data_IF_176410116204
#
_entry.id   IF_176410116204
#
_cell.length_a   1.000
_cell.length_b   1.000
_cell.length_c   1.000
_cell.angle_alpha   90.00
_cell.angle_beta   90.00
_cell.angle_gamma   90.00
#
_symmetry.space_group_name_H-M   'P 1'
#
loop_
_entity.id
_entity.type
_entity.pdbx_description
1 polymer ?
#
# COMPACT_ATOMS: atom_id res chain seq x y z
N UNK A 1 3.83 8.66 16.29
CA UNK A 1 4.02 7.44 15.36
C UNK A 1 4.88 7.42 14.09
N UNK A 2 6.30 7.73 14.12
CA UNK A 2 7.43 7.82 13.23
C UNK A 2 8.50 7.37 13.45
N UNK A 3 8.26 6.62 14.95
CA UNK A 3 9.95 5.48 15.25
C UNK A 3 9.72 4.53 14.39
N UNK A 4 9.07 4.13 13.66
CA UNK A 4 8.25 2.77 12.86
C UNK A 4 8.40 3.21 11.31
N UNK A 5 8.69 4.42 10.82
CA UNK A 5 8.89 5.04 9.73
C UNK A 5 10.39 4.33 9.32
N UNK A 6 11.35 4.90 10.44
CA UNK A 6 13.03 4.99 10.02
C UNK A 6 13.12 3.50 9.91
N UNK A 7 12.58 2.81 10.62
CA UNK A 7 13.18 0.99 10.19
C UNK A 7 12.37 0.86 9.13
N UNK A 8 11.39 1.17 8.92
CA UNK A 8 10.86 0.72 7.07
C UNK A 8 11.93 1.78 6.40
N UNK A 9 11.74 2.60 6.56
CA UNK A 9 12.97 3.59 5.30
C UNK A 9 14.26 2.74 5.05
N UNK A 10 14.45 2.13 6.42
CA UNK A 10 15.97 1.73 6.35
C UNK A 10 16.07 0.19 5.43
N UNK A 11 14.67 -0.37 5.90
CA UNK A 11 14.34 -1.59 5.66
C UNK A 11 14.56 -1.67 3.53
N UNK A 12 13.90 -0.33 3.40
CA UNK A 12 13.25 -0.28 1.86
C UNK A 12 14.23 0.29 0.89
N UNK A 13 15.59 1.11 2.09
CA UNK A 13 16.96 0.97 1.10
C UNK A 13 17.78 -0.22 1.20
N UNK A 14 17.61 -1.01 2.16
CA UNK A 14 18.97 -2.29 1.37
C UNK A 14 17.81 -3.41 0.81
N UNK A 15 16.87 -3.31 1.06
CA UNK A 15 15.91 -3.88 -0.43
C UNK A 15 16.04 -3.24 -1.74
N UNK A 16 16.08 -2.43 -1.89
CA UNK A 16 16.74 -1.77 -3.26
C UNK A 16 17.98 -1.97 -3.64
N UNK A 17 19.00 -1.72 -2.42
CA UNK A 17 20.52 -2.01 -2.50
C UNK A 17 20.58 -3.53 -2.96
N UNK A 18 19.93 -4.47 -2.67
CA UNK A 18 19.65 -5.92 -3.01
C UNK A 18 19.06 -6.17 -4.11
N UNK A 19 17.96 -5.37 -4.70
CA UNK A 19 17.35 -5.56 -5.99
C UNK A 19 18.17 -5.46 -6.89
N UNK A 20 19.69 -4.24 -7.22
CA UNK A 20 20.32 -3.66 -8.04
C UNK A 20 21.42 -4.78 -7.75
N UNK A 21 21.87 -5.27 -6.51
CA UNK A 21 22.88 -6.43 -6.84
C UNK A 21 22.15 -7.53 -7.82
N UNK A 22 20.66 -7.83 -7.57
CA UNK A 22 20.42 -9.12 -8.14
C UNK A 22 20.39 -8.85 -9.55
N UNK A 23 19.81 -7.76 -10.34
CA UNK A 23 20.23 -7.15 -11.43
C UNK A 23 21.18 -7.68 -12.09
N UNK A 24 22.29 -7.32 -11.50
CA UNK A 24 23.49 -6.99 -12.07
C UNK A 24 23.87 -9.32 -11.91
N UNK A 25 23.51 -9.87 -11.18
CA UNK A 25 24.10 -11.44 -11.21
C UNK A 25 23.04 -12.27 -11.82
N UNK A 26 21.93 -11.63 -12.35
CA UNK A 26 21.08 -11.95 -13.08
C UNK A 26 20.81 -10.96 -14.52
N UNK A 27 21.10 -11.22 -15.24
CA UNK A 27 20.93 -10.35 -16.36
C UNK A 27 19.91 -10.71 -17.27
N UNK A 28 19.72 -11.46 -17.16
CA UNK A 28 18.65 -12.69 -18.06
C UNK A 28 17.22 -12.86 -16.97
N UNK A 29 17.01 -12.13 -16.16
CA UNK A 29 15.83 -12.06 -14.98
C UNK A 29 15.61 -10.65 -15.00
N UNK A 30 14.28 -10.60 -15.54
CA UNK A 30 13.69 -9.39 -15.18
C UNK A 30 13.26 -9.48 -13.75
N UNK A 31 13.74 -7.86 -12.98
CA UNK A 31 13.28 -7.91 -11.73
C UNK A 31 13.25 -6.28 -11.46
N UNK A 32 12.12 -5.76 -11.02
CA UNK A 32 11.00 -4.66 -10.47
C UNK A 32 11.20 -4.22 -9.54
N UNK A 33 11.87 -3.13 -9.14
CA UNK A 33 11.83 -2.58 -7.69
C UNK A 33 10.35 -2.11 -7.54
N UNK A 34 9.69 -2.11 -6.93
CA UNK A 34 8.34 -1.35 -6.85
C UNK A 34 8.05 -0.50 -5.14
N UNK A 35 8.21 0.94 -5.56
CA UNK A 35 8.04 1.88 -4.38
C UNK A 35 6.84 1.94 -3.69
N UNK A 36 6.05 0.93 -2.90
CA UNK A 36 4.59 0.57 -2.39
C UNK A 36 4.52 2.12 -1.11
N UNK A 37 5.81 1.77 -0.67
CA UNK A 37 6.23 2.96 0.44
C UNK A 37 5.76 4.25 0.49
N UNK A 38 6.57 4.95 -0.85
CA UNK A 38 5.89 6.22 -1.12
C UNK A 38 4.08 6.14 -1.35
N UNK A 39 3.81 5.33 -1.68
CA UNK A 39 2.26 5.58 -2.13
C UNK A 39 1.81 5.09 -0.82
N UNK A 40 1.59 4.47 0.21
CA UNK A 40 1.39 4.29 1.66
C UNK A 40 1.47 5.43 2.20
N UNK A 41 3.06 6.13 2.33
CA UNK A 41 3.05 7.22 3.15
C UNK A 41 2.20 8.59 2.76
N UNK A 42 1.96 8.40 1.34
CA UNK A 42 1.12 9.51 0.83
C UNK A 42 -0.35 9.58 1.45
N UNK A 43 -1.01 8.41 0.95
CA UNK A 43 -1.83 8.02 1.52
C UNK A 43 -2.25 8.17 3.15
N UNK A 44 -1.66 8.06 4.08
CA UNK A 44 -1.45 8.61 5.60
C UNK A 44 -1.02 9.78 5.53
N UNK A 45 -0.09 10.33 5.09
CA UNK A 45 0.50 12.01 5.72
C UNK A 45 -0.49 13.12 4.78
N UNK A 46 -1.25 12.89 3.67
CA UNK A 46 -1.82 13.70 2.93
C UNK A 46 -3.38 12.95 2.70
N UNK A 47 -3.48 12.48 4.43
CA UNK A 47 -5.01 12.09 4.33
C UNK A 47 -6.25 12.94 4.05
N UNK A 48 -6.35 14.26 3.78
CA UNK A 48 -6.85 15.09 3.48
C UNK A 48 -7.45 15.47 1.75
N UNK A 49 -6.13 15.07 1.27
CA UNK A 49 -6.63 14.52 -0.05
C UNK A 49 -7.46 13.76 -0.84
N UNK A 50 -7.58 12.76 -0.31
CA UNK A 50 -8.31 11.71 -0.53
C UNK A 50 -9.64 11.54 0.58
N UNK A 51 -10.33 12.58 0.92
CA UNK A 51 -11.53 12.47 1.93
C UNK A 51 -12.53 12.27 1.19
N UNK A 52 -12.82 12.67 -0.45
CA UNK A 52 -14.19 11.90 -1.23
C UNK A 52 -13.93 10.62 -1.40
N UNK A 53 -12.86 10.06 -1.25
CA UNK A 53 -12.38 8.29 -1.56
C UNK A 53 -12.82 7.83 -0.22
N UNK A 54 -12.52 8.18 1.04
CA UNK A 54 -12.64 7.15 1.88
C UNK A 54 -13.04 8.20 3.27
N UNK A 55 -14.17 7.77 3.62
CA UNK A 55 -14.87 8.08 4.31
C UNK A 55 -13.82 8.22 5.80
N UNK A 56 -13.52 7.23 6.19
CA UNK A 56 -12.60 7.48 7.31
C UNK A 56 -11.49 8.73 7.32
N UNK A 57 -10.70 8.94 6.23
CA UNK A 57 -9.85 9.99 6.05
C UNK A 57 -10.23 11.43 6.62
N UNK A 58 -11.68 11.67 6.16
CA UNK A 58 -12.37 12.60 6.54
C UNK A 58 -12.27 12.59 8.24
N UNK A 59 -12.49 11.95 8.77
CA UNK A 59 -12.58 11.85 10.27
C UNK A 59 -11.34 12.41 11.23
N UNK A 60 -10.22 11.77 10.59
CA UNK A 60 -8.94 12.20 10.85
C UNK A 60 -8.79 14.07 10.47
N UNK A 61 -9.23 13.99 9.36
CA UNK A 61 -9.86 15.72 9.13
C UNK A 61 -10.16 16.56 9.89
N UNK A 62 -11.15 16.47 10.37
CA UNK A 62 -11.81 17.70 11.80
C UNK A 62 -11.07 17.30 13.52
N UNK A 63 -9.72 16.88 13.49
CA UNK A 63 -9.15 16.97 14.60
C UNK A 63 -9.84 15.42 15.52
N UNK A 64 -10.70 14.65 15.22
CA UNK A 64 -11.21 13.69 15.66
C UNK A 64 -10.07 12.66 15.24
N UNK A 65 -9.49 11.87 16.01
CA UNK A 65 -8.45 10.92 16.28
C UNK A 65 -9.01 9.67 16.31
N UNK A 66 -9.25 9.18 15.20
CA UNK A 66 -9.78 7.69 14.69
C UNK A 66 -8.79 7.33 13.86
N UNK A 67 -8.18 6.36 14.50
CA UNK A 67 -7.19 5.45 14.36
C UNK A 67 -7.58 4.31 13.30
N UNK A 68 -7.25 4.46 12.05
CA UNK A 68 -7.79 3.99 10.90
C UNK A 68 -8.72 2.71 11.23
N UNK A 69 -9.43 2.94 11.59
CA UNK A 69 -11.09 2.20 11.86
C UNK A 69 -10.10 0.93 12.95
N UNK A 70 -9.05 1.15 13.58
CA UNK A 70 -8.55 0.03 14.34
C UNK A 70 -8.34 0.78 16.09
N UNK A 71 -9.04 -0.05 16.78
CA UNK A 71 -8.50 -0.53 18.16
C UNK A 71 -7.45 -1.37 18.33
N UNK A 72 -5.96 -0.88 19.41
CA UNK A 72 -5.18 -1.96 19.53
C UNK A 72 -5.83 -2.89 20.16
N UNK A 73 -7.00 -2.47 21.24
CA UNK A 73 -7.42 -3.52 22.24
C UNK A 73 -8.33 -4.86 21.75
N UNK A 74 -8.84 -4.56 20.56
CA UNK A 74 -9.58 -5.16 20.25
C UNK A 74 -8.93 -6.17 18.54
N UNK A 75 -8.59 -7.17 18.44
CA UNK A 75 -8.84 -7.67 16.88
C UNK A 75 -10.17 -7.90 16.16
N UNK A 76 -9.75 -7.88 14.61
CA UNK A 76 -10.97 -8.39 14.23
C UNK A 76 -11.40 -9.72 14.66
N UNK A 77 -12.89 -10.59 14.66
CA UNK A 77 -12.90 -11.90 14.66
C UNK A 77 -12.61 -11.98 15.91
N UNK A 78 -11.68 -11.22 17.00
CA UNK A 78 -12.03 -11.60 18.12
C UNK A 78 -12.96 -11.54 19.35
N UNK A 79 -13.06 -12.85 20.07
CA UNK A 79 -14.23 -13.39 21.12
C UNK A 79 -13.99 -12.50 22.32
N UNK A 80 -14.99 -11.52 22.52
CA UNK A 80 -14.37 -10.01 23.69
C UNK A 80 -16.05 -10.25 24.66
N UNK A 81 -15.92 -10.18 26.00
CA UNK A 81 -16.71 -10.05 26.68
C UNK A 81 -16.85 -8.65 27.16
N UNK A 82 -18.22 -8.32 26.15
CA UNK A 82 -18.66 -6.39 26.49
C UNK A 82 -20.02 -6.46 27.42
N UNK A 83 -19.95 -5.97 28.91
CA UNK A 83 -21.21 -5.91 29.40
C UNK A 83 -22.00 -7.20 30.10
N UNK A 84 -20.79 -8.10 30.22
CA UNK A 84 -21.05 -9.52 30.68
C UNK A 84 -22.06 -10.92 29.44
N UNK A 85 -21.70 -9.90 27.98
CA UNK A 85 -21.94 -10.75 27.03
C UNK A 85 -20.76 -11.25 26.25
N UNK A 86 -20.55 -12.86 26.03
CA UNK A 86 -19.63 -12.55 24.87
C UNK A 86 -20.08 -12.48 23.14
N UNK A 87 -19.32 -11.60 22.56
CA UNK A 87 -19.49 -11.21 21.12
C UNK A 87 -18.20 -11.15 20.50
N UNK A 88 -18.63 -11.38 19.28
CA UNK A 88 -17.38 -11.56 18.40
C UNK A 88 -16.92 -9.83 17.61
N UNK A 89 -15.79 -9.48 17.34
CA UNK A 89 -15.54 -8.22 17.21
C UNK A 89 -16.24 -8.20 15.28
N UNK A 90 -16.85 -7.86 15.43
CA UNK A 90 -17.54 -7.72 13.69
C UNK A 90 -16.78 -7.16 12.63
N UNK A 91 -17.18 -7.30 11.41
CA UNK A 91 -16.70 -6.41 10.72
C UNK A 91 -16.99 -4.94 10.41
N UNK A 92 -16.72 -3.80 10.52
CA UNK A 92 -17.37 -2.88 10.65
C UNK A 92 -17.87 -2.32 9.14
N UNK A 93 -18.93 -2.11 8.98
CA UNK A 93 -20.29 -1.47 8.17
C UNK A 93 -19.54 -1.50 6.76
N UNK A 94 -19.84 -0.11 6.01
CA UNK A 94 -19.21 -0.28 4.57
C UNK A 94 -17.76 -0.30 4.40
N UNK A 95 -17.18 -1.72 3.82
CA UNK A 95 -15.80 -1.66 3.25
C UNK A 95 -14.69 -0.69 2.31
N UNK A 96 -15.68 -0.35 1.85
CA UNK A 96 -15.45 0.79 0.18
C UNK A 96 -14.70 1.71 0.88
N UNK A 97 -15.30 2.05 1.65
CA UNK A 97 -14.99 3.37 1.97
C UNK A 97 -13.89 3.67 3.44
N UNK A 98 -13.22 2.72 3.56
CA UNK A 98 -12.33 2.29 4.99
C UNK A 98 -11.15 1.95 4.39
N UNK A 99 -10.11 2.52 5.01
CA UNK A 99 -8.85 2.36 4.59
C UNK A 99 -8.04 1.02 5.04
N UNK A 100 -8.49 0.53 6.96
CA UNK A 100 -7.62 -0.56 7.46
C UNK A 100 -8.62 -1.81 7.42
N UNK A 101 -8.29 -2.80 7.58
CA UNK A 101 -9.25 -3.56 7.66
C UNK A 101 -9.50 -4.16 9.36
N UNK A 102 -8.37 -4.57 9.62
CA UNK A 102 -7.85 -5.31 11.01
C UNK A 102 -6.44 -4.94 11.57
N UNK A 103 -6.14 -3.65 11.32
CA UNK A 103 -4.87 -2.97 12.18
C UNK A 103 -3.67 -3.47 11.39
N UNK A 104 -3.59 -4.02 10.29
CA UNK A 104 -2.41 -4.39 9.71
C UNK A 104 -2.37 -4.04 8.72
N UNK A 105 -3.87 -4.96 8.18
CA UNK A 105 -3.94 -5.08 6.72
C UNK A 105 -4.69 -3.85 5.96
N UNK A 106 -5.07 -3.29 4.67
CA UNK A 106 -5.54 -2.41 3.90
C UNK A 106 -7.14 -3.38 3.68
N UNK A 107 -7.93 -2.37 3.19
CA UNK A 107 -9.38 -3.47 2.73
C UNK A 107 -8.70 -3.48 0.80
N UNK A 108 -10.14 -4.25 0.20
CA UNK A 108 -9.86 -4.29 -0.53
C UNK A 108 -9.82 -3.12 -1.59
N UNK A 109 -10.62 -2.30 -1.30
CA UNK A 109 -10.86 -0.40 -1.62
C UNK A 109 -9.30 0.30 -1.97
N UNK A 110 -9.10 -0.11 -0.74
CA UNK A 110 -7.08 0.46 -0.87
C UNK A 110 -6.32 -0.30 -1.93
N UNK A 111 -6.31 -1.41 -1.65
CA UNK A 111 -5.67 -2.21 -2.42
C UNK A 111 -5.66 -2.00 -4.11
N UNK A 112 -7.23 -1.85 -4.46
CA UNK A 112 -7.39 -1.42 -5.47
C UNK A 112 -6.86 -0.46 -6.11
N UNK A 113 -7.08 1.03 -5.17
CA UNK A 113 -6.37 2.23 -5.09
C UNK A 113 -4.76 2.44 -5.15
N UNK A 114 -3.70 1.20 -4.38
CA UNK A 114 -2.89 1.01 -4.81
C UNK A 114 -2.18 0.51 -5.86
N UNK A 115 -3.12 -0.67 -6.63
CA UNK A 115 -2.71 -1.44 -7.72
C UNK A 115 -3.13 -0.09 -8.70
N UNK A 116 -3.99 1.17 -9.12
CA UNK A 116 -4.11 1.60 -10.17
C UNK A 116 -2.79 2.60 -10.03
N UNK A 117 -2.07 2.94 -8.72
CA UNK A 117 -0.77 3.72 -8.95
C UNK A 117 0.15 3.10 -9.65
N UNK A 118 0.44 1.55 -9.21
CA UNK A 118 1.13 0.97 -9.18
C UNK A 118 1.71 0.48 -11.62
N UNK A 119 0.58 0.38 -11.66
CA UNK A 119 0.21 -0.74 -13.04
C UNK A 119 0.85 0.33 -13.96
N UNK A 120 0.94 1.42 -14.14
CA UNK A 120 1.56 1.92 -15.15
C UNK A 120 3.22 2.02 -15.05
N UNK A 121 3.70 1.96 -13.89
CA UNK A 121 5.44 2.05 -13.62
C UNK A 121 5.75 3.06 -13.14
N UNK A 122 4.65 4.25 -12.91
CA UNK A 122 5.11 5.35 -12.31
C UNK A 122 6.26 5.11 -10.90
N UNK A 123 5.83 4.24 -9.95
CA UNK A 123 6.63 3.74 -8.49
C UNK A 123 7.51 2.77 -8.85
N UNK A 124 7.66 2.22 -10.31
CA UNK A 124 8.81 1.06 -10.49
C UNK A 124 10.07 1.89 -10.79
N UNK A 125 11.06 0.90 -10.09
CA UNK A 125 12.29 0.93 -10.81
C UNK A 125 12.73 -0.83 -11.44
N UNK A 126 13.31 -0.38 -12.81
CA UNK A 126 13.11 0.75 -13.94
C UNK A 126 11.39 0.81 -13.82
N UNK A 127 11.36 2.30 -14.77
CA UNK A 127 10.09 2.71 -14.75
C UNK A 127 8.91 2.45 -16.09
N UNK A 128 8.73 1.07 -15.33
CA UNK A 128 8.17 0.23 -16.80
C UNK A 128 6.64 -0.41 -16.50
N UNK A 129 5.94 -0.30 -16.50
CA UNK A 129 4.53 -0.61 -16.91
C UNK A 129 4.65 -2.54 -16.50
N UNK A 130 3.92 -2.65 -15.53
CA UNK A 130 3.95 -3.70 -15.28
C UNK A 130 3.63 -5.13 -16.31
N UNK A 131 2.67 -4.78 -17.39
CA UNK A 131 2.68 -5.67 -17.89
C UNK A 131 3.69 -5.66 -19.14
N UNK A 132 4.84 -4.81 -19.00
CA UNK A 132 6.20 -4.80 -19.48
C UNK A 132 7.04 -5.18 -18.88
N UNK A 133 7.10 -5.52 -17.71
CA UNK A 133 8.11 -6.21 -17.04
C UNK A 133 8.89 -7.01 -17.40
N UNK A 134 8.21 -8.25 -18.13
CA UNK A 134 8.80 -8.91 -18.87
C UNK A 134 9.33 -8.74 -19.84
N UNK A 135 9.09 -7.55 -20.90
CA UNK A 135 9.55 -7.39 -22.21
C UNK A 135 10.64 -7.13 -22.27
N UNK A 136 11.59 -7.29 -22.86
CA UNK A 136 13.40 -7.08 -23.17
C UNK A 136 13.16 -5.14 -23.68
N UNK A 137 14.19 -4.51 -23.07
CA UNK A 137 14.18 -3.00 -23.53
C UNK A 137 14.58 -2.79 -25.20
N UNK A 138 14.87 -4.11 -25.97
CA UNK A 138 14.97 -4.06 -26.84
C UNK A 138 13.77 -4.47 -28.02
N UNK A 139 12.77 -4.89 -27.40
CA UNK A 139 11.18 -5.14 -27.98
C UNK A 139 10.52 -3.69 -27.60
N UNK A 140 10.67 -3.56 -26.46
CA UNK A 140 9.92 -1.77 -26.25
C UNK A 140 10.38 -1.06 -27.05
N UNK A 141 11.50 -0.45 -27.51
CA UNK A 141 12.34 0.20 -28.35
C UNK A 141 11.41 0.27 -29.90
N UNK A 142 11.34 -1.59 -30.16
CA UNK A 142 10.58 -1.84 -31.30
C UNK A 142 8.73 -1.37 -31.45
N UNK A 143 8.34 -1.01 -30.26
CA UNK A 143 7.18 -1.14 -29.85
C UNK A 143 6.92 0.51 -30.04
N UNK A 144 7.50 1.10 -29.45
CA UNK A 144 7.60 2.84 -29.58
C UNK A 144 7.75 3.39 -30.97
N UNK A 145 8.47 2.70 -32.19
CA UNK A 145 8.75 2.90 -33.40
C UNK A 145 7.53 2.81 -34.31
N UNK A 146 6.81 1.95 -33.28
CA UNK A 146 5.06 1.41 -34.53
C UNK A 146 3.83 2.50 -33.82
N UNK A 147 4.31 3.44 -33.59
CA UNK A 147 2.98 4.26 -33.25
C UNK A 147 3.32 6.08 -33.92
#
# INVERSE_FOLDING_TARGET
>A
MCNSCDVSQYYNHKLKEAVVQLQCELPDAATTYVDIYSIKYDLISHARKYESDFLYLKKWSYGVKMEFNYDPNFLCSEMVTLHYIETIVGSCGDSSVRVNWDGIHYTEAVIHWFFERIIDGSYSDPPIPLEMACHSQMEMSLLAQAN
#
